data_IF_322085041423
#
_entry.id   IF_322085041423
#
_cell.length_a   1.000
_cell.length_b   1.000
_cell.length_c   1.000
_cell.angle_alpha   90.00
_cell.angle_beta   90.00
_cell.angle_gamma   90.00
#
_symmetry.space_group_name_H-M   'P 1'
#
loop_
_entity.id
_entity.type
_entity.pdbx_description
1 polymer ?
#
# COMPACT_ATOMS: atom_id res chain seq x y z
N UNK A 1 -22.63 -18.60 26.16
CA UNK A 1 -22.23 -19.41 25.78
C UNK A 1 -20.54 -18.86 25.39
N UNK A 2 -19.46 -19.39 26.18
CA UNK A 2 -17.69 -19.16 26.29
C UNK A 2 -17.82 -19.42 24.29
N UNK A 3 -17.21 -18.43 23.98
CA UNK A 3 -16.52 -18.29 22.43
C UNK A 3 -15.41 -18.94 22.18
N UNK A 4 -15.51 -20.27 21.21
CA UNK A 4 -14.75 -21.05 20.84
C UNK A 4 -13.19 -19.96 20.87
N UNK A 5 -11.96 -20.72 21.89
CA UNK A 5 -10.63 -20.56 20.95
C UNK A 5 -10.07 -20.95 19.81
N UNK A 6 -9.51 -20.49 19.03
CA UNK A 6 -8.77 -21.15 17.63
C UNK A 6 -7.49 -21.16 17.59
N UNK A 7 -6.98 -19.83 18.11
CA UNK A 7 -5.80 -19.51 17.84
C UNK A 7 -5.63 -19.46 19.50
N UNK A 8 -4.55 -20.47 20.12
CA UNK A 8 -3.92 -19.95 21.32
C UNK A 8 -2.59 -19.22 21.50
N UNK A 9 -2.38 -18.94 20.44
CA UNK A 9 -0.91 -18.04 20.20
C UNK A 9 -1.33 -17.08 18.88
N UNK A 10 -1.55 -15.78 18.79
CA UNK A 10 -1.59 -15.11 17.69
C UNK A 10 -1.18 -13.71 18.06
N UNK A 11 -1.04 -12.70 16.83
CA UNK A 11 -0.65 -11.29 17.19
C UNK A 11 -1.97 -10.47 16.33
N UNK A 12 -2.32 -9.50 16.72
CA UNK A 12 -3.27 -8.73 16.41
C UNK A 12 -2.09 -7.31 15.66
N UNK A 13 -2.29 -6.65 14.39
CA UNK A 13 -1.51 -5.42 14.46
C UNK A 13 -2.96 -4.43 13.89
N UNK A 14 -2.01 -2.87 14.39
CA UNK A 14 -2.84 -2.25 13.90
C UNK A 14 -1.69 -0.99 12.82
N UNK A 15 -2.07 -0.99 11.34
CA UNK A 15 -0.87 -0.51 11.04
C UNK A 15 -1.45 0.79 10.62
N UNK A 16 0.11 1.90 10.96
CA UNK A 16 0.10 3.23 10.60
C UNK A 16 1.04 3.92 9.57
N UNK A 17 1.15 5.21 8.67
CA UNK A 17 2.49 5.33 8.36
C UNK A 17 3.49 5.33 8.50
N UNK A 18 3.33 5.48 9.93
CA UNK A 18 5.33 5.50 10.60
C UNK A 18 5.54 4.79 11.82
N UNK A 19 4.27 3.81 12.05
CA UNK A 19 4.08 3.14 13.20
C UNK A 19 3.37 2.07 13.20
N UNK A 20 3.67 0.65 13.50
CA UNK A 20 2.84 -0.20 13.89
C UNK A 20 2.94 -0.68 15.36
N UNK A 21 1.96 -1.08 15.99
CA UNK A 21 1.49 -1.57 17.22
C UNK A 21 0.73 -2.97 17.16
N UNK A 22 1.45 -3.75 17.98
CA UNK A 22 1.65 -5.16 17.48
C UNK A 22 0.97 -5.69 19.18
N UNK A 23 0.06 -6.54 19.45
CA UNK A 23 -0.34 -7.41 20.53
C UNK A 23 -0.31 -8.56 20.57
N UNK A 24 0.69 -9.38 20.94
CA UNK A 24 0.59 -10.80 21.11
C UNK A 24 -0.29 -11.42 22.25
N UNK A 25 -1.57 -12.22 22.06
CA UNK A 25 -2.60 -12.92 22.99
C UNK A 25 -1.88 -14.23 22.97
N UNK A 26 -1.29 -14.72 23.97
CA UNK A 26 -1.24 -16.42 24.22
C UNK A 26 -1.83 -16.71 25.43
N UNK A 27 -2.83 -17.60 24.89
CA UNK A 27 -3.93 -18.43 25.42
C UNK A 27 -3.71 -19.98 26.21
N UNK A 28 -3.45 -19.63 27.88
CA UNK A 28 -3.27 -20.94 28.04
C UNK A 28 -4.69 -21.92 27.76
N UNK A 29 -4.52 -23.37 27.59
CA UNK A 29 -5.51 -23.75 26.90
C UNK A 29 -5.89 -24.79 27.93
N UNK A 30 -5.00 -24.96 29.16
CA UNK A 30 -5.61 -25.52 31.06
C UNK A 30 -7.16 -24.35 31.39
N UNK A 31 -6.55 -23.18 31.39
CA UNK A 31 -6.96 -21.84 32.04
C UNK A 31 -8.36 -21.15 31.00
N UNK A 32 -7.34 -21.29 30.13
CA UNK A 32 -8.00 -19.81 29.10
C UNK A 32 -7.78 -18.96 29.23
N UNK A 33 -7.03 -18.09 30.15
CA UNK A 33 -6.57 -17.02 30.64
C UNK A 33 -5.91 -16.76 29.20
N UNK A 34 -5.66 -15.76 28.93
CA UNK A 34 -4.78 -14.86 28.09
C UNK A 34 -4.14 -13.76 28.52
N UNK A 35 -3.17 -13.82 28.53
CA UNK A 35 -1.95 -12.87 28.38
C UNK A 35 -1.68 -12.58 27.26
N UNK A 36 -0.94 -10.84 27.74
CA UNK A 36 -1.11 -10.20 26.47
C UNK A 36 0.20 -9.26 26.54
N UNK A 37 0.81 -9.26 25.29
CA UNK A 37 2.19 -8.64 24.89
C UNK A 37 1.98 -7.56 24.25
N UNK A 38 2.59 -6.40 24.08
CA UNK A 38 1.80 -5.37 23.74
C UNK A 38 3.43 -4.22 23.30
N UNK A 39 3.39 -4.22 21.93
CA UNK A 39 4.59 -3.61 21.77
C UNK A 39 4.54 -2.57 20.73
N UNK A 40 5.18 -1.16 20.36
CA UNK A 40 5.34 -0.75 19.43
C UNK A 40 6.86 -0.64 18.38
N UNK A 41 6.61 -0.57 17.41
CA UNK A 41 7.22 -0.33 16.21
C UNK A 41 7.17 0.32 14.75
N UNK A 42 8.34 1.79 14.46
CA UNK A 42 8.39 2.43 13.92
C UNK A 42 8.43 1.00 12.27
N UNK A 43 7.85 1.59 11.01
CA UNK A 43 7.95 1.24 9.88
C UNK A 43 9.23 0.91 8.88
N UNK A 44 10.28 1.46 9.30
CA UNK A 44 11.54 1.64 9.23
C UNK A 44 11.95 0.03 9.13
N UNK A 45 12.67 -0.86 7.54
CA UNK A 45 13.05 -1.71 7.72
C UNK A 45 13.71 -2.25 9.09
N UNK A 46 14.80 -1.91 9.46
CA UNK A 46 15.77 -2.12 10.85
C UNK A 46 14.35 -2.78 11.97
N UNK A 47 13.23 -2.01 12.15
CA UNK A 47 12.21 -1.92 13.27
C UNK A 47 11.32 -2.84 12.85
N UNK A 48 11.27 -2.90 11.63
CA UNK A 48 10.41 -4.10 10.52
C UNK A 48 10.74 -5.95 11.54
N UNK A 49 12.05 -5.78 10.91
CA UNK A 49 13.09 -6.97 11.65
C UNK A 49 12.55 -7.11 12.88
N UNK A 50 13.19 -5.98 13.58
CA UNK A 50 13.10 -6.30 15.26
C UNK A 50 11.50 -6.74 15.78
N UNK A 51 10.42 -6.08 14.71
CA UNK A 51 9.12 -6.98 14.99
C UNK A 51 9.13 -8.32 14.53
N UNK A 52 9.80 -8.46 13.08
CA UNK A 52 9.46 -10.22 13.25
C UNK A 52 10.44 -10.84 14.81
N UNK A 53 11.61 -10.47 15.00
CA UNK A 53 12.82 -11.28 15.65
C UNK A 53 11.42 -11.32 17.65
N UNK A 54 10.53 -10.22 17.35
CA UNK A 54 10.12 -10.35 19.18
C UNK A 54 8.80 -11.42 18.71
N UNK A 55 8.10 -11.41 17.38
CA UNK A 55 7.28 -12.56 17.12
C UNK A 55 7.75 -14.03 17.20
N UNK A 56 9.08 -13.93 16.73
CA UNK A 56 9.51 -15.46 17.35
C UNK A 56 9.81 -15.24 18.17
N UNK A 57 10.40 -14.60 19.34
CA UNK A 57 10.76 -15.15 20.38
C UNK A 57 9.90 -15.20 21.36
N UNK A 58 8.41 -15.09 20.94
CA UNK A 58 7.05 -15.73 21.52
C UNK A 58 6.69 -16.62 20.40
N UNK A 59 7.59 -17.08 19.57
CA UNK A 59 6.75 -18.33 19.04
C UNK A 59 5.62 -17.70 18.56
N UNK A 60 4.88 -16.69 18.07
CA UNK A 60 3.81 -16.49 17.29
C UNK A 60 3.75 -16.67 16.27
N UNK A 61 3.37 -17.45 15.35
CA UNK A 61 3.41 -17.96 14.03
C UNK A 61 1.88 -16.98 13.01
N UNK A 62 1.17 -16.54 13.86
CA UNK A 62 -0.18 -16.38 13.34
C UNK A 62 -0.39 -15.15 13.55
N UNK A 63 -0.41 -14.12 12.56
CA UNK A 63 -0.76 -12.41 12.57
C UNK A 63 -1.49 -12.42 11.94
N UNK A 64 -2.42 -11.25 12.59
CA UNK A 64 -3.77 -10.09 11.53
C UNK A 64 -3.52 -8.85 11.66
N UNK A 65 -3.08 -8.35 10.43
CA UNK A 65 -3.00 -6.94 10.26
C UNK A 65 -4.11 -6.06 9.80
N UNK A 66 -4.91 -4.87 9.89
CA UNK A 66 -5.66 -4.27 9.38
C UNK A 66 -4.93 -3.62 7.72
N UNK A 67 -5.64 -3.84 6.44
CA UNK A 67 -5.40 -3.56 5.37
C UNK A 67 -5.43 -2.12 4.92
N UNK A 68 -4.78 -0.86 6.09
CA UNK A 68 -5.00 0.31 5.73
C UNK A 68 -4.32 1.02 4.78
N UNK A 69 -4.62 1.49 3.75
CA UNK A 69 -4.20 1.58 2.48
C UNK A 69 -2.72 0.98 1.87
N UNK A 70 -1.55 1.29 1.44
CA UNK A 70 -0.51 0.40 1.01
C UNK A 70 0.56 -0.10 2.51
N UNK A 71 0.19 0.72 3.51
CA UNK A 71 1.08 0.82 4.76
C UNK A 71 1.39 -0.52 4.92
N UNK A 72 0.55 -1.73 4.95
CA UNK A 72 0.67 -3.01 5.42
C UNK A 72 1.74 -3.86 4.24
N UNK A 73 1.95 -3.66 3.21
CA UNK A 73 2.84 -4.31 2.09
C UNK A 73 4.29 -4.19 2.53
N UNK A 74 5.01 -3.38 2.80
CA UNK A 74 5.99 -4.06 3.51
C UNK A 74 6.46 -4.60 4.48
N UNK A 75 5.73 -4.25 5.82
CA UNK A 75 5.26 -5.60 6.63
C UNK A 75 4.66 -6.72 6.21
N UNK A 76 4.22 -7.00 5.68
CA UNK A 76 3.63 -8.46 4.70
C UNK A 76 4.92 -8.85 4.27
N UNK A 77 5.20 -7.95 3.62
CA UNK A 77 6.94 -8.29 2.66
C UNK A 77 7.52 -8.89 3.27
N UNK A 78 8.37 -9.17 4.44
CA UNK A 78 9.21 -9.04 5.32
C UNK A 78 8.82 -10.47 6.46
N UNK A 79 7.99 -10.44 6.45
CA UNK A 79 6.66 -11.41 7.70
C UNK A 79 6.44 -12.61 6.44
N UNK A 80 5.56 -12.31 5.26
CA UNK A 80 5.32 -13.91 4.50
C UNK A 80 6.19 -14.85 4.16
N UNK A 81 7.77 -14.64 4.60
CA UNK A 81 8.18 -16.01 4.37
C UNK A 81 8.06 -16.89 5.53
N UNK A 82 7.69 -16.51 6.73
CA UNK A 82 8.32 -17.31 8.06
C UNK A 82 6.58 -17.29 9.26
N UNK A 83 6.01 -16.43 8.40
CA UNK A 83 4.69 -16.07 9.66
C UNK A 83 3.22 -15.94 8.59
N UNK A 84 2.82 -16.70 9.33
CA UNK A 84 1.05 -16.68 8.74
C UNK A 84 0.41 -15.29 8.91
N UNK A 85 0.94 -14.45 7.95
CA UNK A 85 -0.08 -13.33 7.98
C UNK A 85 -1.16 -13.12 6.91
N UNK A 86 -2.14 -12.66 7.53
CA UNK A 86 -3.48 -12.46 7.08
C UNK A 86 -4.01 -10.65 7.78
N UNK A 87 -4.75 -10.44 6.22
CA UNK A 87 -4.82 -9.01 6.16
C UNK A 87 -6.72 -9.27 6.59
N UNK A 88 -7.25 -7.88 7.01
CA UNK A 88 -8.63 -7.70 6.96
C UNK A 88 -8.45 -6.39 6.77
N UNK A 89 -9.91 -6.25 5.89
CA UNK A 89 -10.22 -4.98 5.41
C UNK A 89 -11.34 -4.30 6.87
N UNK A 90 -10.62 -3.13 7.03
CA UNK A 90 -11.25 -2.80 8.50
C UNK A 90 -12.85 -2.13 8.57
N UNK A 91 -13.35 -2.60 7.42
CA UNK A 91 -15.11 -2.43 8.04
C UNK A 91 -15.36 -3.60 8.95
N UNK A 92 -14.61 -4.61 8.77
CA UNK A 92 -14.72 -6.07 9.56
C UNK A 92 -14.05 -5.81 10.92
N UNK A 93 -13.03 -5.01 10.82
CA UNK A 93 -12.59 -4.89 12.52
C UNK A 93 -13.24 -3.48 13.40
N UNK A 94 -13.91 -2.74 12.66
CA UNK A 94 -14.41 -1.83 13.38
C UNK A 94 -14.65 -1.86 14.61
N UNK A 95 -14.68 -1.28 15.72
CA UNK A 95 -14.65 -1.35 17.30
C UNK A 95 -15.67 -0.81 17.39
N UNK A 96 -16.43 -1.47 18.81
CA UNK A 96 -17.78 -0.83 19.15
C UNK A 96 -17.12 0.76 19.77
N UNK A 97 -18.44 1.59 19.35
CA UNK A 97 -17.94 3.22 20.21
C UNK A 97 -17.54 3.20 21.38
N UNK A 98 -16.40 3.92 21.11
CA UNK A 98 -15.51 4.57 22.72
C UNK A 98 -14.24 5.07 22.44
N UNK A 99 -13.59 5.44 23.13
CA UNK A 99 -12.38 6.31 22.78
C UNK A 99 -11.03 5.26 22.02
N UNK A 100 -11.16 5.25 20.70
CA UNK A 100 -10.13 4.71 20.33
C UNK A 100 -8.82 5.45 20.80
N UNK A 101 -7.68 3.71 20.78
CA UNK A 101 -6.08 4.02 20.80
C UNK A 101 -5.69 3.06 20.07
N UNK A 102 -5.00 3.14 19.19
CA UNK A 102 -4.09 2.17 18.68
C UNK A 102 -3.52 1.27 19.63
N UNK A 103 -3.33 1.05 20.92
CA UNK A 103 -2.77 0.01 21.63
C UNK A 103 -4.22 -0.91 22.18
N UNK A 104 -5.55 0.02 21.99
CA UNK A 104 -7.02 -1.03 21.84
C UNK A 104 -7.04 -1.32 20.70
N UNK A 105 -6.77 -1.06 19.57
CA UNK A 105 -7.49 -1.52 18.26
C UNK A 105 -6.67 -2.89 18.04
N UNK A 106 -5.11 -2.40 18.68
CA UNK A 106 -4.07 -3.70 17.90
C UNK A 106 -4.51 -4.99 18.78
N UNK A 107 -4.71 -4.83 20.14
CA UNK A 107 -5.61 -5.91 20.98
C UNK A 107 -7.17 -5.93 20.78
N UNK A 108 -7.90 -5.38 20.34
CA UNK A 108 -8.95 -5.64 19.52
C UNK A 108 -9.16 -6.55 18.23
N UNK A 109 -7.82 -6.60 17.67
CA UNK A 109 -7.91 -7.28 16.53
C UNK A 109 -7.38 -8.74 16.54
N UNK A 110 -6.51 -8.82 17.86
CA UNK A 110 -6.07 -10.11 18.05
C UNK A 110 -6.97 -10.43 18.88
N UNK A 111 -7.78 -10.21 19.80
CA UNK A 111 -8.83 -10.53 20.22
C UNK A 111 -9.72 -11.67 19.30
N UNK A 112 -10.47 -10.96 17.75
CA UNK A 112 -11.22 -10.91 17.28
C UNK A 112 -10.02 -12.49 16.32
N UNK A 113 -9.38 -11.91 16.20
CA UNK A 113 -8.58 -13.60 15.53
C UNK A 113 -8.08 -14.22 16.71
N UNK A 114 -7.89 -14.60 17.77
CA UNK A 114 -8.16 -15.64 18.07
C UNK A 114 -9.24 -16.12 18.65
N UNK A 115 -10.28 -15.74 18.19
CA UNK A 115 -12.05 -16.46 18.38
C UNK A 115 -12.04 -17.11 16.20
N UNK A 116 -11.75 -16.54 15.46
CA UNK A 116 -11.94 -16.50 13.70
C UNK A 116 -12.75 -15.53 13.65
N UNK A 117 -13.20 -14.59 14.32
CA UNK A 117 -14.45 -13.67 14.00
C UNK A 117 -13.83 -12.59 12.92
N UNK A 118 -12.80 -12.88 12.21
CA UNK A 118 -12.68 -11.88 11.23
C UNK A 118 -12.53 -12.61 10.02
N UNK A 119 -13.79 -11.75 8.71
CA UNK A 119 -13.39 -12.64 7.21
C UNK A 119 -11.83 -11.50 6.91
N UNK A 120 -10.76 -12.59 6.39
CA UNK A 120 -9.61 -12.10 5.57
C UNK A 120 -9.63 -11.68 4.12
N UNK A 121 -9.23 -10.76 3.53
CA UNK A 121 -8.58 -10.57 2.37
C UNK A 121 -7.76 -11.45 1.75
N UNK A 122 -8.21 -11.94 0.86
CA UNK A 122 -7.70 -12.53 -0.25
C UNK A 122 -5.88 -11.60 -0.87
N UNK A 123 -4.81 -12.31 -0.78
CA UNK A 123 -3.55 -11.97 -0.85
C UNK A 123 -3.50 -12.94 -2.10
N UNK A 124 -3.03 -12.40 -3.42
CA UNK A 124 -1.94 -13.42 -4.21
C UNK A 124 -0.72 -13.86 -4.07
N UNK A 125 0.09 -14.72 -4.56
CA UNK A 125 0.96 -15.35 -4.19
C UNK A 125 1.88 -14.26 -4.41
N UNK A 126 3.38 -13.78 -4.02
CA UNK A 126 4.37 -12.93 -4.48
C UNK A 126 4.06 -12.75 -6.33
N UNK A 127 4.37 -13.68 -6.88
CA UNK A 127 4.70 -13.50 -8.41
C UNK A 127 3.65 -13.09 -8.89
N UNK A 128 2.24 -13.18 -8.97
CA UNK A 128 1.29 -12.22 -9.29
C UNK A 128 0.78 -11.24 -8.51
N UNK A 129 1.34 -10.89 -7.08
CA UNK A 129 1.37 -9.90 -7.07
C UNK A 129 2.19 -8.38 -7.62
N UNK A 130 3.41 -9.02 -7.70
CA UNK A 130 4.61 -8.49 -8.86
C UNK A 130 4.43 -8.35 -9.99
N UNK A 131 3.80 -9.09 -10.73
CA UNK A 131 3.24 -8.96 -12.34
C UNK A 131 2.21 -7.74 -12.44
N UNK A 132 1.40 -7.95 -11.49
CA UNK A 132 0.13 -6.78 -11.18
C UNK A 132 0.72 -5.24 -11.05
N UNK A 133 1.85 -4.95 -10.21
CA UNK A 133 2.66 -3.88 -9.81
C UNK A 133 2.93 -3.72 -11.55
N UNK A 134 3.97 -4.30 -12.04
CA UNK A 134 4.28 -4.28 -13.82
C UNK A 134 3.28 -3.59 -14.45
N UNK A 135 2.30 -4.36 -14.62
CA UNK A 135 1.41 -4.05 -15.48
C UNK A 135 0.79 -3.17 -14.97
N UNK A 136 0.28 -2.37 -14.16
CA UNK A 136 -0.24 -1.21 -13.29
C UNK A 136 0.41 -0.06 -13.80
N UNK A 137 2.01 -0.41 -13.82
CA UNK A 137 2.91 0.67 -13.63
C UNK A 137 2.78 0.59 -15.00
N UNK A 138 3.15 -0.17 -16.08
CA UNK A 138 2.90 0.04 -17.95
C UNK A 138 1.49 0.90 -18.61
N UNK A 139 0.45 0.52 -17.90
CA UNK A 139 -0.83 1.15 -17.75
C UNK A 139 -0.98 2.71 -16.90
N UNK A 140 0.06 3.46 -16.34
CA UNK A 140 0.24 4.52 -16.12
C UNK A 140 0.84 4.92 -16.80
N UNK A 141 1.79 4.63 -17.31
CA UNK A 141 3.07 4.96 -18.13
C UNK A 141 2.25 5.69 -20.01
N UNK A 142 1.43 4.31 -20.02
CA UNK A 142 0.45 4.84 -21.07
C UNK A 142 -0.41 5.85 -21.21
N UNK A 143 -1.60 6.04 -19.76
CA UNK A 143 -1.97 7.35 -19.01
C UNK A 143 -1.42 8.15 -19.93
N UNK A 144 0.38 8.39 -19.17
CA UNK A 144 1.04 9.55 -19.06
C UNK A 144 1.71 10.25 -20.65
N UNK A 145 1.75 8.89 -20.95
CA UNK A 145 2.03 9.35 -22.87
C UNK A 145 1.02 9.99 -23.57
N UNK A 146 -0.62 9.39 -23.20
CA UNK A 146 -1.91 9.75 -23.99
C UNK A 146 -2.02 11.41 -23.63
N UNK A 147 -1.52 11.80 -22.26
CA UNK A 147 -1.85 13.00 -21.80
C UNK A 147 -0.93 14.08 -22.39
N UNK A 148 0.05 13.77 -22.20
CA UNK A 148 1.36 14.50 -22.72
C UNK A 148 0.95 15.25 -24.49
N UNK A 149 0.78 13.77 -25.34
CA UNK A 149 0.45 14.41 -26.73
C UNK A 149 -1.14 14.81 -26.69
N UNK A 150 -1.79 14.90 -26.02
CA UNK A 150 -3.33 15.50 -25.94
C UNK A 150 -2.87 17.16 -25.51
N UNK A 151 -1.76 17.26 -25.09
CA UNK A 151 -0.97 18.52 -24.43
C UNK A 151 -0.10 19.41 -25.40
N UNK A 152 0.16 18.40 -26.20
CA UNK A 152 0.50 19.07 -26.97
C UNK A 152 0.25 18.94 -28.45
N UNK A 153 -0.60 18.32 -28.48
CA UNK A 153 -1.99 18.62 -29.67
C UNK A 153 -2.81 20.30 -29.50
N UNK A 154 -3.00 20.33 -28.31
CA UNK A 154 -3.38 20.96 -27.78
C UNK A 154 -2.88 22.87 -27.86
N UNK A 155 -1.68 22.50 -27.12
CA UNK A 155 -0.54 23.73 -27.49
C UNK A 155 -0.52 23.84 -28.77
N UNK A 156 -0.42 23.23 -30.15
CA UNK A 156 -0.29 23.06 -31.33
C UNK A 156 -1.62 24.12 -32.26
N UNK A 157 -2.87 23.45 -31.27
CA UNK A 157 -4.38 23.89 -31.95
C UNK A 157 -4.19 25.84 -31.50
N UNK A 158 -3.81 25.91 -30.17
CA UNK A 158 -3.93 27.49 -29.65
C UNK A 158 -2.75 28.06 -29.89
N UNK A 159 -1.60 27.61 -30.89
CA UNK A 159 -0.22 28.19 -31.94
C UNK A 159 -1.18 28.36 -33.14
N UNK A 160 -2.58 28.05 -33.54
CA UNK A 160 -2.64 27.78 -34.73
C UNK A 160 -1.78 26.97 -35.98
N UNK A 161 -1.20 26.19 -35.18
CA UNK A 161 -0.38 25.35 -35.89
C UNK A 161 -1.02 24.02 -36.62
N UNK A 162 -1.83 23.66 -37.54
CA UNK A 162 -2.56 22.39 -38.09
C UNK A 162 -1.39 21.24 -37.99
N UNK A 163 -0.89 20.83 -37.52
CA UNK A 163 -0.08 19.59 -37.69
C UNK A 163 -0.29 18.37 -37.66
N UNK A 164 -1.69 18.41 -36.82
CA UNK A 164 -2.90 17.32 -37.35
C UNK A 164 -3.03 16.88 -38.79
N UNK A 165 -2.99 17.75 -39.14
CA UNK A 165 -3.52 17.58 -40.77
C UNK A 165 -2.57 16.71 -41.70
N UNK A 166 -1.53 17.25 -41.11
CA UNK A 166 0.12 16.66 -41.85
C UNK A 166 0.62 15.84 -41.64
N UNK A 167 0.70 15.29 -40.25
CA UNK A 167 1.55 14.15 -39.97
C UNK A 167 0.39 13.91 -39.11
N UNK A 168 0.72 12.33 -39.12
CA UNK A 168 -0.54 10.95 -38.75
C UNK A 168 -0.17 10.86 -37.17
N UNK A 169 1.32 10.60 -36.57
CA UNK A 169 1.76 11.03 -35.38
C UNK A 169 2.39 11.78 -35.17
N UNK A 170 1.99 13.24 -34.49
CA UNK A 170 2.86 14.33 -34.16
C UNK A 170 3.61 13.83 -33.16
N UNK A 171 3.75 12.75 -32.87
CA UNK A 171 4.36 12.49 -31.51
C UNK A 171 5.71 11.71 -32.11
N UNK A 172 5.56 11.25 -32.81
CA UNK A 172 6.80 10.53 -33.67
C UNK A 172 7.76 11.11 -34.58
N UNK A 173 7.07 12.31 -35.28
CA UNK A 173 7.70 13.63 -35.66
C UNK A 173 8.85 14.22 -34.94
N UNK A 174 8.17 14.45 -33.68
CA UNK A 174 9.14 15.29 -32.66
C UNK A 174 10.17 14.53 -32.16
N UNK A 175 10.30 13.32 -31.95
CA UNK A 175 11.64 12.37 -31.42
C UNK A 175 11.98 12.01 -32.79
N UNK A 176 12.24 12.43 -34.12
CA UNK A 176 13.16 12.31 -35.19
C UNK A 176 13.68 13.85 -35.72
N UNK A 177 12.91 15.07 -35.08
CA UNK A 177 13.67 16.36 -34.67
C UNK A 177 14.14 17.15 -34.02
N UNK A 178 14.70 16.22 -32.57
CA UNK A 178 14.78 16.77 -31.74
C UNK A 178 16.00 17.59 -31.02
N UNK A 179 17.02 17.30 -32.11
CA UNK A 179 18.13 18.09 -32.18
C UNK A 179 18.11 19.42 -32.67
N UNK A 180 17.37 19.63 -33.74
CA UNK A 180 17.45 21.29 -34.10
C UNK A 180 16.51 22.00 -34.29
N UNK A 181 15.34 21.74 -34.49
CA UNK A 181 14.67 22.87 -34.86
C UNK A 181 13.55 23.34 -33.02
N UNK A 182 13.32 22.65 -32.42
CA UNK A 182 12.42 23.29 -31.28
C UNK A 182 13.26 24.32 -30.57
N UNK A 183 14.56 24.37 -30.69
CA UNK A 183 15.14 25.35 -30.29
C UNK A 183 15.33 27.08 -31.04
N UNK A 184 15.31 26.53 -32.24
CA UNK A 184 15.53 27.98 -33.18
C UNK A 184 13.71 28.90 -33.58
N UNK A 185 12.58 27.99 -33.16
CA UNK A 185 11.47 28.63 -33.30
C UNK A 185 10.50 29.15 -32.33
N UNK A 186 10.81 29.38 -31.00
CA UNK A 186 10.24 30.01 -30.19
C UNK A 186 11.04 31.06 -29.45
N UNK A 187 11.03 32.34 -29.59
CA UNK A 187 11.43 33.31 -29.02
C UNK A 187 10.81 33.93 -27.82
N UNK A 188 11.78 33.27 -26.46
CA UNK A 188 11.70 33.62 -25.03
C UNK A 188 10.16 34.70 -24.53
N UNK A 189 10.06 35.38 -25.36
CA UNK A 189 9.22 36.65 -25.67
C UNK A 189 7.56 36.31 -25.91
N UNK A 190 6.91 34.92 -26.12
CA UNK A 190 5.97 34.48 -26.69
C UNK A 190 5.10 34.20 -26.29
N UNK A 191 5.94 33.46 -24.95
CA UNK A 191 5.35 32.88 -23.96
C UNK A 191 4.21 33.49 -22.74
N UNK A 192 2.94 33.50 -22.71
CA UNK A 192 2.43 34.37 -21.45
C UNK A 192 2.67 33.59 -20.44
N UNK A 193 2.99 34.39 -19.18
CA UNK A 193 3.98 34.31 -18.03
C UNK A 193 2.57 33.32 -16.98
N UNK A 194 1.71 33.18 -17.78
CA UNK A 194 0.60 32.50 -17.10
C UNK A 194 0.97 30.40 -17.18
N UNK A 195 1.74 29.95 -17.78
CA UNK A 195 1.44 28.74 -17.89
C UNK A 195 2.89 28.09 -16.95
N UNK A 196 2.95 28.38 -15.60
CA UNK A 196 3.64 28.18 -14.42
C UNK A 196 2.60 28.42 -13.13
N UNK A 197 1.71 27.16 -13.42
CA UNK A 197 1.63 26.79 -12.44
C UNK A 197 0.72 25.57 -12.26
#
# INVERSE_FOLDING_TARGET
>A
MAMKIVRFNCCGMDVHKNLVVATIGITDRKTNVTEYFQRSFSTLNSDLYRLKDWLRSHHCSDVCMESTGKYWIPIFNILEDEINVRLTHPKYVKAIKGKKTDKKDSKWICDLFKHDLIKFSFIPPREIRELREIARYRYKLVCMRSSERNRYQNCMTVSNVGLASVVSDPSFTCSSIHDDVVLVMLPLSILPVHFLC
#
